data_IF_286847384356
#
_entry.id   IF_286847384356
#
_cell.length_a   1.000
_cell.length_b   1.000
_cell.length_c   1.000
_cell.angle_alpha   90.00
_cell.angle_beta   90.00
_cell.angle_gamma   90.00
#
_symmetry.space_group_name_H-M   'P 1'
#
loop_
_entity.id
_entity.type
_entity.pdbx_description
1 polymer ?
#
# COMPACT_ATOMS: atom_id res chain seq x y z
N UNK A 1 -5.47 -32.73 -0.97
CA UNK A 1 -4.49 -31.00 -1.37
C UNK A 1 -6.21 -30.63 -1.82
N UNK A 2 -7.52 -31.07 -1.54
CA UNK A 2 -7.90 -29.81 -1.97
C UNK A 2 -8.61 -28.51 -1.12
N UNK A 3 -8.02 -28.65 0.17
CA UNK A 3 -8.79 -27.46 1.14
C UNK A 3 -7.57 -26.31 0.81
N UNK A 4 -6.33 -26.47 0.29
CA UNK A 4 -6.04 -25.08 0.03
C UNK A 4 -6.39 -23.93 -1.19
N UNK A 5 -6.97 -24.36 -1.92
CA UNK A 5 -7.37 -24.09 -3.23
C UNK A 5 -8.35 -23.17 -2.87
N UNK A 6 -9.44 -23.56 -1.82
CA UNK A 6 -10.74 -23.22 -1.71
C UNK A 6 -10.16 -21.61 -0.79
N UNK A 7 -9.29 -22.15 -0.05
CA UNK A 7 -8.90 -20.61 1.15
C UNK A 7 -8.95 -19.52 0.51
N UNK A 8 -7.63 -19.93 -0.71
CA UNK A 8 -7.30 -18.96 -1.87
C UNK A 8 -8.48 -17.70 -2.50
N UNK A 9 -9.70 -18.88 -3.04
CA UNK A 9 -10.66 -18.58 -3.53
C UNK A 9 -11.32 -17.53 -3.01
N UNK A 10 -11.78 -18.18 -1.45
CA UNK A 10 -12.50 -16.97 -0.65
C UNK A 10 -11.49 -15.81 0.11
N UNK A 11 -10.39 -16.13 0.06
CA UNK A 11 -9.72 -14.60 0.07
C UNK A 11 -9.84 -13.62 -1.07
N UNK A 12 -9.40 -13.99 -2.44
CA UNK A 12 -9.88 -13.16 -3.62
C UNK A 12 -11.04 -12.47 -3.44
N UNK A 13 -11.89 -13.59 -3.14
CA UNK A 13 -14.07 -13.20 -3.56
C UNK A 13 -14.02 -12.18 -2.15
N UNK A 14 -13.26 -12.43 -1.02
CA UNK A 14 -13.04 -11.08 -0.13
C UNK A 14 -12.96 -9.87 -0.60
N UNK A 15 -11.90 -10.64 -1.08
CA UNK A 15 -10.57 -9.21 -1.48
C UNK A 15 -11.59 -8.37 -2.67
N UNK A 16 -11.97 -8.58 -3.44
CA UNK A 16 -12.89 -8.15 -4.86
C UNK A 16 -14.13 -7.40 -3.94
N UNK A 17 -14.26 -7.81 -3.12
CA UNK A 17 -16.24 -7.71 -3.21
C UNK A 17 -16.31 -6.33 -1.69
N UNK A 18 -15.08 -6.17 -1.14
CA UNK A 18 -14.37 -4.75 -0.35
C UNK A 18 -13.97 -3.79 -1.52
N UNK A 19 -13.25 -4.00 -2.61
CA UNK A 19 -13.02 -3.11 -3.35
C UNK A 19 -13.92 -2.44 -3.81
N UNK A 20 -14.74 -3.58 -4.53
CA UNK A 20 -16.28 -3.21 -4.94
C UNK A 20 -17.01 -1.81 -4.34
N UNK A 21 -16.95 -2.61 -2.95
CA UNK A 21 -18.26 -1.91 -1.89
C UNK A 21 -17.61 -0.38 -1.63
N UNK A 22 -16.22 -0.49 -1.64
CA UNK A 22 -15.68 1.03 -1.17
C UNK A 22 -15.52 1.84 -2.20
N UNK A 23 -15.95 1.53 -3.52
CA UNK A 23 -16.42 2.37 -4.86
C UNK A 23 -17.79 3.49 -4.54
N UNK A 24 -18.57 2.62 -3.65
CA UNK A 24 -19.50 3.17 -3.78
C UNK A 24 -20.02 4.04 -3.00
N UNK A 25 -19.04 3.74 -1.35
CA UNK A 25 -18.58 5.02 -0.59
C UNK A 25 -18.18 5.80 -0.62
N UNK A 26 -17.39 5.61 -1.47
CA UNK A 26 -16.26 6.87 -1.89
C UNK A 26 -16.84 8.07 -2.99
N UNK A 27 -18.84 7.77 -3.49
CA UNK A 27 -19.37 8.89 -4.27
C UNK A 27 -19.56 9.40 -3.20
N UNK A 28 -19.79 9.29 -1.51
CA UNK A 28 -20.37 10.05 -0.91
C UNK A 28 -19.15 11.05 0.27
N UNK A 29 -17.97 10.62 0.15
CA UNK A 29 -17.27 10.87 1.46
C UNK A 29 -15.51 11.11 0.28
N UNK A 30 -15.27 11.54 -0.62
CA UNK A 30 -14.70 11.97 -1.19
C UNK A 30 -13.17 11.98 -0.59
N UNK A 31 -13.10 12.50 0.24
CA UNK A 31 -11.79 12.91 1.15
C UNK A 31 -11.32 11.72 1.89
N UNK A 32 -12.08 10.71 2.26
CA UNK A 32 -11.83 9.85 3.24
C UNK A 32 -11.32 8.64 2.01
N UNK A 33 -11.59 8.66 0.46
CA UNK A 33 -11.55 7.75 -0.09
C UNK A 33 -10.05 8.22 -0.85
N UNK A 34 -9.72 9.38 -1.13
CA UNK A 34 -8.63 9.79 -1.43
C UNK A 34 -7.72 9.48 -0.16
N UNK A 35 -8.17 8.90 0.78
CA UNK A 35 -6.85 8.66 1.47
C UNK A 35 -6.44 7.31 1.67
N UNK A 36 -7.45 6.10 1.29
CA UNK A 36 -7.57 5.09 1.13
C UNK A 36 -7.44 4.49 -0.11
N UNK A 37 -7.45 5.17 -0.84
CA UNK A 37 -7.16 4.34 -2.25
C UNK A 37 -5.66 4.48 -2.60
N UNK A 38 -5.14 3.49 -2.67
CA UNK A 38 -3.99 3.65 -3.91
C UNK A 38 -3.86 4.10 -5.29
N UNK A 39 -2.54 5.05 -4.71
CA UNK A 39 -1.92 5.43 -6.55
C UNK A 39 -0.56 5.76 -6.56
N UNK A 40 -0.29 5.30 -7.72
CA UNK A 40 0.95 4.52 -7.83
C UNK A 40 1.54 5.77 -9.01
N UNK A 41 2.37 6.90 -7.74
CA UNK A 41 2.79 8.14 -7.97
C UNK A 41 4.16 8.31 -7.57
N UNK A 42 5.40 8.06 -8.09
CA UNK A 42 6.88 8.27 -7.35
C UNK A 42 6.86 7.20 -6.35
N UNK A 43 5.98 6.84 -5.35
CA UNK A 43 6.35 6.29 -4.55
C UNK A 43 4.96 4.63 -4.67
N UNK A 44 5.79 3.98 -3.97
CA UNK A 44 5.63 2.82 -4.15
C UNK A 44 3.22 2.42 -3.72
N UNK A 45 3.20 3.30 -2.77
CA UNK A 45 1.67 3.54 -2.54
C UNK A 45 1.91 5.29 -1.94
N UNK A 46 0.88 5.75 -2.48
CA UNK A 46 0.48 6.88 -2.22
C UNK A 46 -1.39 7.39 -1.62
N UNK A 47 -1.14 8.42 -0.69
CA UNK A 47 -2.26 9.00 -0.41
C UNK A 47 -2.43 10.54 -0.23
N UNK A 48 -3.51 10.86 -1.41
CA UNK A 48 -3.55 12.21 -1.35
C UNK A 48 -3.23 13.08 -0.84
N UNK A 49 -2.95 14.57 -1.23
CA UNK A 49 -3.34 15.54 -0.49
C UNK A 49 -4.72 15.89 -0.45
N UNK A 50 -5.06 16.19 0.97
CA UNK A 50 -6.40 17.00 1.51
C UNK A 50 -5.76 18.56 1.42
N UNK A 51 -5.80 19.77 0.23
CA UNK A 51 -5.59 21.21 0.75
C UNK A 51 -5.99 21.58 1.72
N UNK A 52 -7.42 21.38 1.77
CA UNK A 52 -8.43 21.95 2.99
C UNK A 52 -7.46 21.59 4.31
N UNK A 53 -7.55 20.33 4.91
CA UNK A 53 -6.80 20.09 6.04
C UNK A 53 -5.25 20.78 6.23
N UNK A 54 -4.54 21.54 4.89
CA UNK A 54 -3.46 21.46 5.46
C UNK A 54 -2.50 19.91 4.95
N UNK A 55 -2.57 19.18 4.54
CA UNK A 55 -2.08 18.04 4.73
C UNK A 55 -1.77 17.19 3.17
N UNK A 56 -0.55 17.03 2.73
CA UNK A 56 0.27 16.60 1.77
C UNK A 56 -0.31 15.70 1.52
N UNK A 57 -0.68 14.59 1.76
CA UNK A 57 -0.51 13.57 1.61
C UNK A 57 0.42 12.72 2.73
N UNK A 58 0.89 11.14 1.64
CA UNK A 58 1.84 10.31 2.25
C UNK A 58 2.24 9.62 1.62
N UNK A 59 3.51 9.59 1.54
CA UNK A 59 4.51 8.29 0.49
C UNK A 59 4.79 7.36 1.21
N UNK A 60 4.35 6.33 0.91
CA UNK A 60 4.61 5.07 1.31
C UNK A 60 5.90 4.23 0.24
N UNK A 61 6.82 4.11 0.74
CA UNK A 61 8.21 3.66 0.12
C UNK A 61 8.27 1.92 0.34
N UNK A 62 8.76 1.35 0.14
CA UNK A 62 9.43 -0.16 0.33
C UNK A 62 10.55 0.03 1.02
N UNK A 63 10.72 -1.02 2.16
CA UNK A 63 11.40 -1.47 3.22
C UNK A 63 11.68 -2.92 3.49
N UNK A 64 12.74 -3.37 4.13
CA UNK A 64 13.19 -3.36 5.34
C UNK A 64 14.62 -2.50 4.97
N UNK A 65 15.70 -2.95 4.34
CA UNK A 65 16.77 -3.38 3.86
C UNK A 65 17.03 -1.61 3.60
N UNK A 66 16.56 -0.41 3.46
CA UNK A 66 16.53 0.74 2.82
C UNK A 66 15.20 0.93 1.12
N UNK A 67 15.58 2.23 0.89
CA UNK A 67 14.27 2.56 -0.50
C UNK A 67 14.62 1.67 -1.38
N UNK A 68 13.73 1.25 -2.61
CA UNK A 68 13.57 0.45 -3.38
C UNK A 68 14.43 0.70 -4.49
N UNK A 69 14.96 0.02 -5.61
CA UNK A 69 16.11 0.60 -6.38
C UNK A 69 15.77 1.16 -7.67
N UNK A 70 14.16 2.06 -7.47
CA UNK A 70 13.76 3.04 -8.43
C UNK A 70 14.49 4.62 -7.81
N UNK A 71 14.86 4.32 -6.71
CA UNK A 71 15.26 5.90 -5.83
C UNK A 71 17.15 6.15 -5.92
N UNK A 72 17.79 6.38 -7.16
CA UNK A 72 19.33 6.50 -7.38
C UNK A 72 19.52 7.37 -5.38
N UNK A 73 20.77 7.15 -5.44
CA UNK A 73 22.03 8.05 -4.50
C UNK A 73 20.77 7.41 -2.84
N UNK A 74 20.72 6.20 -2.97
CA UNK A 74 19.93 5.52 -1.57
C UNK A 74 20.95 4.25 -1.23
N UNK A 75 21.38 4.68 -0.44
CA UNK A 75 21.75 3.18 0.46
C UNK A 75 21.51 1.61 0.61
N UNK A 76 21.60 0.71 0.19
CA UNK A 76 21.27 -0.41 0.26
C UNK A 76 21.89 -0.70 1.98
N UNK A 77 21.36 -1.12 2.95
CA UNK A 77 21.71 -1.71 4.37
C UNK A 77 21.69 -3.13 4.30
N UNK A 78 22.34 -3.87 4.64
CA UNK A 78 22.19 -4.99 5.51
C UNK A 78 20.82 -5.69 5.96
N UNK A 79 20.23 -6.20 5.00
CA UNK A 79 19.23 -7.13 5.74
C UNK A 79 19.26 -7.82 7.21
N UNK A 80 18.27 -7.21 7.79
CA UNK A 80 17.73 -7.51 9.02
C UNK A 80 18.44 -9.41 9.68
N UNK A 81 18.22 -10.27 8.65
CA UNK A 81 18.86 -11.33 8.91
C UNK A 81 20.21 -11.23 9.25
N UNK A 82 20.90 -10.95 8.41
CA UNK A 82 22.96 -10.45 8.68
C UNK A 82 22.70 -9.50 10.03
N UNK A 83 21.94 -8.55 10.78
CA UNK A 83 22.16 -7.49 11.75
C UNK A 83 21.87 -8.65 12.97
N UNK A 84 20.75 -9.75 12.60
CA UNK A 84 20.49 -10.22 14.05
C UNK A 84 21.65 -11.35 14.22
N UNK A 85 22.18 -11.50 13.00
CA UNK A 85 23.69 -13.00 13.68
C UNK A 85 25.51 -11.89 13.96
N UNK A 86 24.89 -10.45 14.15
CA UNK A 86 26.73 -9.89 14.74
C UNK A 86 25.80 -9.04 16.28
#
# INVERSE_FOLDING_TARGET
MVGKQLFVLIIAVFSITVDANSNEYCKVQKEKCATTSRIKVACVDNVLPIHRLNFNGLCFQDAPSGVDDSVQCSTAFPPDIQIATT
#
